data_IF_282833101160
#
_entry.id   IF_282833101160
#
_cell.length_a   1.000
_cell.length_b   1.000
_cell.length_c   1.000
_cell.angle_alpha   90.00
_cell.angle_beta   90.00
_cell.angle_gamma   90.00
#
_symmetry.space_group_name_H-M   'P 1'
#
loop_
_entity.id
_entity.type
_entity.pdbx_description
1 polymer ?
#
# COMPACT_ATOMS: atom_id res chain seq x y z
N UNK A 1 15.59 -0.61 40.83
CA UNK A 1 16.24 0.40 39.58
C UNK A 1 15.35 -0.34 38.18
N UNK A 2 14.91 0.89 37.66
CA UNK A 2 14.57 0.65 36.16
C UNK A 2 16.34 0.67 35.22
N UNK A 3 16.82 -0.36 34.42
CA UNK A 3 17.81 -0.27 33.97
C UNK A 3 17.30 1.13 32.58
N UNK A 4 17.46 2.51 32.67
CA UNK A 4 17.70 3.06 31.47
C UNK A 4 18.89 2.60 30.55
N UNK A 5 18.37 1.68 29.76
CA UNK A 5 18.60 1.23 28.90
C UNK A 5 19.08 2.28 27.81
N UNK A 6 20.35 3.06 27.51
CA UNK A 6 20.34 4.07 26.80
C UNK A 6 19.79 3.68 25.47
N UNK A 7 19.04 4.45 24.77
CA UNK A 7 18.50 4.36 22.85
C UNK A 7 19.39 3.72 22.05
N UNK A 8 18.98 2.29 21.57
CA UNK A 8 20.16 1.76 20.21
C UNK A 8 20.04 2.70 19.62
N UNK A 9 21.32 3.20 18.79
CA UNK A 9 21.49 3.99 18.24
C UNK A 9 21.72 2.98 17.14
N UNK A 10 20.69 2.86 16.05
CA UNK A 10 19.95 2.30 14.64
C UNK A 10 20.54 3.07 14.11
N UNK A 11 21.29 1.95 13.08
CA UNK A 11 21.96 2.50 12.27
C UNK A 11 20.86 2.39 10.89
N UNK A 12 20.63 3.36 10.27
CA UNK A 12 19.65 3.37 8.68
C UNK A 12 20.31 1.98 7.98
N UNK A 13 19.68 2.13 6.68
CA UNK A 13 20.12 1.03 5.87
C UNK A 13 18.93 0.01 5.58
N UNK A 14 19.11 -0.89 4.20
CA UNK A 14 18.56 -2.01 3.92
C UNK A 14 19.12 -3.20 4.53
N UNK A 15 18.47 -4.09 5.43
CA UNK A 15 18.84 -5.44 5.78
C UNK A 15 18.03 -6.34 5.00
N UNK A 16 18.31 -7.50 4.07
CA UNK A 16 17.37 -8.53 3.99
C UNK A 16 18.04 -9.73 4.64
N UNK A 17 16.80 -10.61 5.30
CA UNK A 17 16.98 -11.55 6.23
C UNK A 17 16.19 -12.62 5.23
N UNK A 18 16.81 -13.52 4.92
CA UNK A 18 16.25 -15.01 3.87
C UNK A 18 16.49 -15.80 4.70
N UNK A 19 15.21 -16.54 4.47
CA UNK A 19 15.31 -18.09 5.04
C UNK A 19 13.90 -18.87 4.88
N UNK A 20 13.46 -20.73 4.44
CA UNK A 20 12.65 -20.89 4.32
C UNK A 20 11.82 -21.22 4.93
N UNK A 21 11.78 -20.77 6.48
CA UNK A 21 10.80 -20.78 7.07
C UNK A 21 10.73 -19.42 8.21
N UNK A 22 9.29 -19.19 7.64
CA UNK A 22 8.97 -17.66 9.11
C UNK A 22 9.02 -18.00 10.32
N UNK A 23 8.92 -19.38 11.28
CA UNK A 23 9.33 -19.27 12.16
C UNK A 23 11.02 -19.03 12.36
N UNK A 24 11.63 -18.82 12.01
CA UNK A 24 13.15 -18.76 11.82
C UNK A 24 13.13 -17.42 11.72
N UNK A 25 12.70 -16.82 10.45
CA UNK A 25 12.90 -15.24 10.62
C UNK A 25 12.16 -14.51 12.08
N UNK A 26 11.08 -15.41 12.34
CA UNK A 26 10.51 -14.32 13.59
C UNK A 26 11.68 -14.58 14.92
N UNK A 27 12.55 -15.87 14.87
CA UNK A 27 12.97 -16.04 15.84
C UNK A 27 14.41 -15.20 15.74
N UNK A 28 14.80 -14.72 14.63
CA UNK A 28 15.66 -14.05 13.97
C UNK A 28 15.53 -12.41 14.52
N UNK A 29 14.24 -12.44 14.08
CA UNK A 29 13.55 -11.07 14.33
C UNK A 29 13.50 -10.80 15.98
N UNK A 30 13.20 -11.08 16.76
CA UNK A 30 12.96 -11.13 18.14
C UNK A 30 14.45 -11.15 18.52
N UNK A 31 15.35 -11.88 18.44
CA UNK A 31 16.46 -11.50 18.66
C UNK A 31 16.93 -10.24 18.51
N UNK A 32 17.35 -9.69 17.57
CA UNK A 32 17.48 -8.58 16.55
C UNK A 32 16.38 -7.63 17.60
N UNK A 33 15.50 -7.26 18.08
CA UNK A 33 14.22 -6.68 18.95
C UNK A 33 14.92 -6.80 20.11
N UNK A 34 15.81 -7.47 20.82
CA UNK A 34 15.99 -7.82 21.89
C UNK A 34 16.94 -7.04 22.17
N UNK A 35 17.96 -7.23 21.46
CA UNK A 35 19.64 -6.71 20.94
C UNK A 35 19.94 -4.99 20.85
N UNK A 36 18.76 -4.86 19.74
CA UNK A 36 18.24 -3.47 19.55
C UNK A 36 16.98 -2.72 19.71
N UNK A 37 16.77 -2.54 20.86
CA UNK A 37 15.55 -2.00 21.36
C UNK A 37 15.49 -0.23 20.98
N UNK A 38 13.98 -0.17 20.55
CA UNK A 38 14.00 1.05 20.32
C UNK A 38 13.73 2.46 21.56
N UNK A 39 12.97 3.28 21.51
CA UNK A 39 13.47 4.13 22.57
C UNK A 39 12.31 4.04 23.52
N UNK A 40 12.04 4.66 24.76
CA UNK A 40 11.15 4.25 25.46
C UNK A 40 9.55 4.62 25.15
N UNK A 41 8.88 4.35 24.42
CA UNK A 41 7.51 4.25 24.34
C UNK A 41 7.39 5.10 22.38
N UNK A 42 8.18 4.16 21.92
CA UNK A 42 8.58 4.63 20.26
C UNK A 42 7.98 2.80 19.56
N UNK A 43 7.03 3.04 19.31
CA UNK A 43 6.51 2.16 18.25
C UNK A 43 7.32 1.03 17.26
N UNK A 44 7.00 -0.20 17.36
CA UNK A 44 8.06 -1.02 15.96
C UNK A 44 6.72 -0.66 14.95
N UNK A 45 7.25 -0.23 13.63
CA UNK A 45 6.45 -0.06 12.21
C UNK A 45 6.59 -1.45 11.71
N UNK A 46 6.00 -2.01 11.47
CA UNK A 46 5.58 -3.66 10.81
C UNK A 46 4.71 -3.55 9.49
N UNK A 47 5.62 -3.84 8.83
CA UNK A 47 4.79 -4.18 7.09
C UNK A 47 4.35 -5.34 7.12
N UNK A 48 3.32 -6.15 6.69
CA UNK A 48 2.82 -7.45 6.49
C UNK A 48 1.69 -7.14 5.29
N UNK A 49 1.72 -8.35 4.88
CA UNK A 49 1.03 -9.00 4.04
C UNK A 49 -1.01 -8.98 4.01
N UNK A 50 -1.19 -9.37 5.14
CA UNK A 50 -2.74 -9.54 5.91
C UNK A 50 -2.90 -9.70 7.28
N UNK A 51 -4.26 -9.36 7.51
CA UNK A 51 -4.31 -9.19 9.37
C UNK A 51 -3.99 -10.80 10.12
N UNK A 52 -3.86 -11.99 9.35
CA UNK A 52 -3.67 -13.30 9.50
C UNK A 52 -2.44 -13.35 9.92
N UNK A 53 -1.44 -12.95 8.89
CA UNK A 53 0.50 -12.59 9.39
C UNK A 53 0.60 -11.46 10.34
N UNK A 54 -0.30 -9.93 11.15
CA UNK A 54 -0.58 -9.13 11.72
C UNK A 54 -0.24 -10.13 13.13
N UNK A 55 -1.41 -11.37 12.81
CA UNK A 55 -1.64 -11.58 14.39
C UNK A 55 -1.07 -12.81 14.83
N UNK A 56 -0.32 -13.51 13.60
CA UNK A 56 0.28 -14.22 13.89
C UNK A 56 1.63 -14.49 14.52
N UNK A 57 2.65 -13.14 14.06
CA UNK A 57 3.04 -12.47 14.65
C UNK A 57 3.24 -11.61 16.00
N UNK A 58 1.95 -10.94 16.12
CA UNK A 58 2.15 -10.68 17.29
C UNK A 58 1.80 -11.55 18.48
N UNK A 59 1.07 -12.87 18.04
CA UNK A 59 1.06 -14.05 19.32
C UNK A 59 2.46 -14.59 19.40
N UNK A 60 3.19 -14.59 18.33
CA UNK A 60 4.52 -15.04 18.43
C UNK A 60 5.46 -14.50 19.14
N UNK A 61 5.45 -12.74 19.08
CA UNK A 61 6.30 -12.15 19.63
C UNK A 61 5.70 -11.84 21.10
N UNK A 62 4.39 -12.26 21.42
CA UNK A 62 4.02 -12.06 22.90
C UNK A 62 4.44 -13.36 23.69
N UNK A 63 5.06 -14.50 22.96
CA UNK A 63 5.15 -15.73 23.54
C UNK A 63 6.23 -15.58 24.39
N UNK A 64 6.26 -16.74 26.19
CA UNK A 64 7.06 -16.17 27.10
C UNK A 64 8.32 -16.46 26.81
N UNK A 65 9.39 -15.24 27.11
CA UNK A 65 10.36 -15.31 27.39
C UNK A 65 11.66 -16.81 27.60
N UNK A 66 10.49 -17.59 28.50
CA UNK A 66 11.58 -18.83 29.46
C UNK A 66 10.81 -19.60 28.46
N UNK A 67 10.45 -19.86 27.19
CA UNK A 67 9.58 -21.13 26.63
C UNK A 67 10.83 -21.28 25.40
N UNK A 68 11.12 -22.38 25.33
CA UNK A 68 11.68 -22.53 23.97
C UNK A 68 11.39 -22.21 22.33
N UNK A 69 12.36 -21.19 22.12
CA UNK A 69 12.26 -20.12 20.90
C UNK A 69 11.38 -18.97 21.22
N UNK A 70 11.67 -18.48 22.58
CA UNK A 70 10.22 -17.75 23.63
C UNK A 70 10.82 -15.82 22.88
N UNK A 71 9.69 -15.43 22.87
CA UNK A 71 9.11 -14.35 22.40
C UNK A 71 9.60 -12.85 23.35
N UNK A 72 9.35 -11.83 23.56
CA UNK A 72 9.54 -11.13 23.93
C UNK A 72 8.94 -10.75 25.21
N UNK A 73 7.83 -11.66 25.20
CA UNK A 73 6.93 -12.03 26.76
C UNK A 73 5.49 -11.11 26.63
N UNK A 74 5.45 -10.05 25.77
CA UNK A 74 4.65 -9.07 25.45
C UNK A 74 5.00 -8.73 24.19
N UNK A 75 3.74 -8.68 23.68
CA UNK A 75 3.70 -7.54 21.94
C UNK A 75 2.72 -6.49 22.56
N UNK A 76 3.70 -5.11 22.47
CA UNK A 76 3.03 -4.18 22.24
C UNK A 76 3.34 -2.97 21.98
N UNK A 77 3.56 -1.43 21.23
CA UNK A 77 3.45 -0.46 20.93
C UNK A 77 4.38 -1.35 19.62
N UNK A 78 3.18 -2.21 18.50
CA UNK A 78 3.58 -2.53 17.25
C UNK A 78 2.62 -1.69 16.44
N UNK A 79 2.72 -0.73 15.77
CA UNK A 79 2.03 -0.23 14.25
C UNK A 79 2.39 -0.94 13.14
N UNK A 80 0.95 -2.25 13.05
CA UNK A 80 0.99 -3.48 11.92
C UNK A 80 0.56 -2.29 10.54
N UNK A 81 0.95 -2.05 9.42
CA UNK A 81 0.66 -1.72 8.41
C UNK A 81 0.23 -2.56 7.51
N UNK A 82 -0.37 -1.86 5.90
CA UNK A 82 -0.16 -2.80 4.67
C UNK A 82 0.62 -1.96 3.89
N UNK A 83 1.02 -2.46 3.02
CA UNK A 83 1.99 -1.67 1.73
C UNK A 83 1.63 -0.16 1.82
N UNK A 84 0.38 -0.26 1.01
CA UNK A 84 -0.37 0.93 0.52
C UNK A 84 -0.36 2.29 1.74
N UNK A 85 -0.66 1.76 3.26
CA UNK A 85 -0.78 2.47 4.01
C UNK A 85 0.80 3.25 5.07
N UNK A 86 1.93 2.32 4.73
CA UNK A 86 3.04 2.83 4.89
C UNK A 86 3.52 3.69 3.75
N UNK A 87 3.44 3.56 2.66
CA UNK A 87 3.73 4.24 1.39
C UNK A 87 2.86 5.64 1.41
N UNK A 88 2.03 5.73 1.63
CA UNK A 88 1.44 7.43 2.16
C UNK A 88 1.80 8.14 3.49
N UNK A 89 2.27 7.13 4.60
CA UNK A 89 2.67 7.61 5.48
C UNK A 89 4.02 8.54 5.30
N UNK A 90 4.80 7.66 4.63
CA UNK A 90 6.01 8.21 3.83
C UNK A 90 6.06 9.10 2.83
N UNK A 91 4.87 9.43 1.77
CA UNK A 91 4.91 10.62 1.66
C UNK A 91 4.44 11.65 2.37
N UNK A 92 3.68 11.29 2.50
CA UNK A 92 3.55 12.68 4.08
C UNK A 92 4.20 13.18 4.81
N UNK A 93 5.37 12.13 5.14
CA UNK A 93 6.41 12.58 6.15
C UNK A 93 7.47 13.54 5.09
N UNK A 94 7.09 13.42 4.00
CA UNK A 94 8.35 14.00 2.99
C UNK A 94 7.74 15.28 2.44
N UNK A 95 6.92 14.70 1.80
CA UNK A 95 6.04 15.91 0.86
C UNK A 95 5.60 17.33 2.02
N UNK A 96 4.78 16.66 3.26
CA UNK A 96 4.52 17.71 4.06
C UNK A 96 3.25 17.11 4.52
N UNK A 97 2.81 17.73 5.67
CA UNK A 97 1.17 17.51 6.48
C UNK A 97 0.37 18.75 5.69
N UNK A 98 0.53 19.50 4.45
CA UNK A 98 -0.48 20.36 3.67
C UNK A 98 -0.16 19.66 2.53
N UNK A 99 0.72 19.03 1.80
CA UNK A 99 0.84 18.62 0.86
C UNK A 99 0.07 17.23 0.82
N UNK A 100 0.29 16.82 1.63
CA UNK A 100 -0.64 15.23 1.50
C UNK A 100 -1.21 14.86 2.99
N UNK A 101 -2.99 15.00 2.67
CA UNK A 101 -3.48 14.59 3.98
C UNK A 101 -3.79 13.43 4.38
N UNK A 102 -3.81 13.45 5.38
CA UNK A 102 -3.63 12.87 6.11
C UNK A 102 -4.19 11.05 6.30
N UNK A 103 -5.35 11.20 5.50
CA UNK A 103 -5.96 9.95 4.83
C UNK A 103 -6.25 10.14 3.87
N UNK A 104 -6.47 9.31 2.71
CA UNK A 104 -6.12 9.02 1.27
C UNK A 104 -7.94 9.01 1.18
N UNK A 105 -8.35 9.73 -0.11
CA UNK A 105 -9.42 9.98 -0.56
C UNK A 105 -9.79 9.02 -1.57
N UNK A 106 -8.63 8.28 -1.59
CA UNK A 106 -8.40 6.94 -2.66
C UNK A 106 -8.32 5.80 -1.24
N UNK A 107 -8.53 6.14 0.19
CA UNK A 107 -8.39 4.68 1.09
C UNK A 107 -9.72 3.64 0.63
N UNK A 108 -10.16 2.81 0.96
CA UNK A 108 -10.81 1.59 0.89
C UNK A 108 -12.03 1.98 1.23
N UNK A 109 -12.25 2.42 2.62
CA UNK A 109 -13.36 3.01 3.35
C UNK A 109 -13.86 4.35 3.12
N UNK A 110 -13.21 5.32 2.45
CA UNK A 110 -14.01 6.01 1.53
C UNK A 110 -14.61 5.64 0.71
N UNK A 111 -13.84 5.28 -0.39
CA UNK A 111 -13.96 4.95 -1.75
C UNK A 111 -15.63 3.81 -1.91
N UNK A 112 -16.02 3.13 -0.58
CA UNK A 112 -16.61 2.15 -0.70
C UNK A 112 -18.00 3.37 -0.50
N UNK A 113 -18.40 4.38 0.15
CA UNK A 113 -19.41 5.22 0.41
C UNK A 113 -19.42 6.36 -0.47
N UNK A 114 -18.30 6.34 -1.79
CA UNK A 114 -18.13 7.15 -2.54
C UNK A 114 -18.44 6.11 -4.22
N UNK A 115 -18.66 4.89 -3.70
CA UNK A 115 -18.96 4.39 -4.77
C UNK A 115 -20.18 4.02 -4.90
N UNK A 116 -21.03 3.91 -3.52
CA UNK A 116 -22.43 3.85 -2.90
C UNK A 116 -23.53 4.97 -3.65
N UNK A 117 -22.42 6.04 -3.42
CA UNK A 117 -23.47 7.30 -4.12
C UNK A 117 -22.97 7.70 -5.87
N UNK A 118 -22.12 7.59 -6.16
CA UNK A 118 -21.31 7.28 -7.71
C UNK A 118 -22.20 6.36 -8.60
N UNK A 119 -22.48 4.98 -8.21
CA UNK A 119 -22.43 4.17 -8.71
C UNK A 119 -23.98 4.30 -9.19
N UNK A 120 -25.27 4.87 -8.62
CA UNK A 120 -26.40 4.75 -9.07
C UNK A 120 -26.74 5.56 -10.19
N UNK A 121 -26.09 6.96 -10.49
CA UNK A 121 -25.95 7.99 -11.64
C UNK A 121 -24.79 6.98 -12.70
N UNK A 122 -24.05 6.21 -12.72
CA UNK A 122 -23.39 5.65 -13.79
C UNK A 122 -24.19 4.43 -14.13
N UNK A 123 -24.47 3.49 -13.55
CA UNK A 123 -25.12 2.40 -14.07
C UNK A 123 -26.25 2.42 -15.48
N UNK A 124 -26.72 3.84 -15.51
CA UNK A 124 -27.84 3.88 -16.39
C UNK A 124 -27.09 4.10 -18.04
N UNK A 125 -25.70 4.46 -18.20
CA UNK A 125 -24.66 3.88 -19.08
C UNK A 125 -24.51 2.52 -19.61
N UNK A 126 -24.41 2.73 -21.47
CA UNK A 126 -24.13 1.61 -21.65
C UNK A 126 -22.98 0.32 -21.38
N UNK A 127 -22.24 0.87 -21.17
CA UNK A 127 -20.81 0.74 -20.54
C UNK A 127 -20.69 0.17 -19.19
N UNK A 128 -22.06 0.19 -18.10
CA UNK A 128 -21.75 -0.18 -17.27
C UNK A 128 -22.58 -1.35 -17.18
N UNK A 129 -23.64 -1.84 -18.13
CA UNK A 129 -24.24 -3.04 -18.18
C UNK A 129 -24.47 -4.73 -17.55
N UNK A 130 -22.85 -4.62 -17.03
CA UNK A 130 -22.38 -6.13 -16.79
C UNK A 130 -22.66 -5.34 -14.82
N UNK A 131 -22.82 -4.33 -14.67
CA UNK A 131 -23.06 -3.90 -13.35
C UNK A 131 -24.06 -3.49 -12.86
N UNK A 132 -24.73 -3.32 -13.80
CA UNK A 132 -26.19 -3.07 -13.61
C UNK A 132 -27.25 -4.10 -13.63
N UNK A 133 -26.86 -5.44 -14.21
CA UNK A 133 -27.60 -6.18 -14.47
C UNK A 133 -27.52 -7.09 -12.68
N UNK A 134 -26.57 -6.85 -12.13
CA UNK A 134 -25.68 -7.62 -11.36
C UNK A 134 -26.67 -6.42 -10.12
N UNK A 135 -26.66 -5.64 -10.12
CA UNK A 135 -27.61 -4.73 -8.51
C UNK A 135 -28.46 -4.59 -9.02
N UNK A 136 -29.80 -4.53 -10.40
CA UNK A 136 -30.53 -4.59 -10.69
C UNK A 136 -31.65 -6.27 -11.20
N UNK A 137 -31.06 -6.98 -10.75
CA UNK A 137 -31.91 -8.04 -11.00
C UNK A 137 -33.33 -8.22 -11.48
N UNK A 138 -33.84 -8.32 -12.73
CA UNK A 138 -35.27 -8.16 -13.27
C UNK A 138 -35.43 -6.64 -13.73
N UNK A 139 -34.86 -5.38 -13.96
CA UNK A 139 -35.52 -4.83 -13.94
C UNK A 139 -36.58 -4.12 -14.13
N UNK A 140 -37.14 -4.48 -12.83
CA UNK A 140 -38.31 -3.99 -12.38
C UNK A 140 -38.38 -2.24 -12.14
N UNK A 141 -39.20 -1.28 -12.87
CA UNK A 141 -38.97 0.23 -12.73
C UNK A 141 -39.34 0.66 -11.54
N UNK A 142 -40.29 -0.30 -10.23
CA UNK A 142 -40.91 0.40 -9.18
C UNK A 142 -39.29 0.10 -8.06
N UNK A 143 -38.83 -0.38 -8.31
CA UNK A 143 -37.69 -1.04 -7.15
C UNK A 143 -36.11 -0.23 -7.50
N UNK A 144 -35.84 0.42 -6.54
CA UNK A 144 -34.50 1.01 -7.15
C UNK A 144 -33.13 -0.21 -6.70
N UNK A 145 -31.85 0.22 -7.00
CA UNK A 145 -30.98 -0.65 -7.00
C UNK A 145 -30.79 -1.43 -5.59
N UNK A 146 -31.29 -2.48 -5.54
CA UNK A 146 -30.66 -3.51 -4.16
C UNK A 146 -29.36 -3.17 -3.38
N UNK A 147 -29.92 -2.40 -2.51
CA UNK A 147 -28.83 -1.59 -1.50
C UNK A 147 -28.16 -2.15 -1.32
N UNK A 148 -27.99 -3.82 -0.79
CA UNK A 148 -27.35 -4.66 0.09
C UNK A 148 -26.76 -5.30 -0.97
N UNK A 149 -26.51 -5.26 -3.03
CA UNK A 149 -26.01 -5.58 -3.77
C UNK A 149 -25.41 -4.61 -4.00
N UNK A 150 -25.65 -3.30 -4.34
CA UNK A 150 -24.79 -2.57 -4.21
C UNK A 150 -23.84 -1.99 -3.44
N UNK A 151 -23.98 -2.05 -2.31
CA UNK A 151 -22.92 -2.12 -0.93
C UNK A 151 -22.05 -3.20 -1.13
N UNK A 152 -22.29 -4.74 -1.58
CA UNK A 152 -21.22 -5.63 -2.09
C UNK A 152 -20.32 -5.33 -2.89
N UNK A 153 -20.85 -4.51 -3.65
CA UNK A 153 -20.16 -4.71 -5.52
C UNK A 153 -19.47 -3.15 -5.07
N UNK A 154 -19.76 -2.15 -4.29
CA UNK A 154 -19.00 -0.96 -3.35
C UNK A 154 -17.90 -1.94 -3.22
N UNK A 155 -18.21 -2.66 -1.88
CA UNK A 155 -16.94 -3.30 -1.46
C UNK A 155 -15.89 -3.77 -2.46
N UNK A 156 -16.36 -4.66 -3.27
CA UNK A 156 -15.90 -5.34 -4.61
C UNK A 156 -14.59 -4.48 -5.07
N UNK A 157 -15.42 -3.18 -5.56
CA UNK A 157 -14.82 -2.54 -6.66
C UNK A 157 -13.59 -1.74 -5.73
N UNK A 158 -13.97 -0.88 -4.58
CA UNK A 158 -12.99 -0.74 -3.88
C UNK A 158 -11.97 -1.33 -3.14
N UNK A 159 -11.90 -2.57 -3.19
CA UNK A 159 -10.96 -3.72 -3.20
C UNK A 159 -10.37 -3.68 -3.86
N UNK A 160 -10.90 -3.68 -5.25
CA UNK A 160 -10.11 -4.02 -7.13
C UNK A 160 -8.97 -2.67 -6.67
N UNK A 161 -9.51 -1.24 -6.83
CA UNK A 161 -8.99 -0.27 -7.02
C UNK A 161 -7.73 0.14 -5.96
N UNK A 162 -8.24 0.22 -4.73
CA UNK A 162 -7.21 -0.26 -4.13
C UNK A 162 -5.98 -1.51 -4.48
N UNK A 163 -6.17 -2.64 -5.01
CA UNK A 163 -5.12 -3.15 -5.71
C UNK A 163 -4.59 -2.65 -7.32
N UNK A 164 -5.11 -1.93 -7.79
CA UNK A 164 -4.89 -0.97 -8.88
C UNK A 164 -3.52 -0.38 -8.35
N UNK A 165 -4.04 0.63 -7.30
CA UNK A 165 -3.12 1.89 -7.00
C UNK A 165 -2.13 1.36 -6.25
N UNK A 166 -1.63 -0.23 -6.16
CA UNK A 166 -0.37 -0.32 -5.42
C UNK A 166 0.16 -1.29 -6.68
N UNK A 167 -0.19 -2.39 -7.08
CA UNK A 167 0.48 -3.23 -8.24
C UNK A 167 -0.26 -2.44 -10.03
N UNK A 168 -0.78 -1.44 -10.35
CA UNK A 168 -1.01 -1.25 -11.71
C UNK A 168 -1.55 0.18 -11.68
N UNK A 169 -0.57 0.89 -11.34
CA UNK A 169 -0.68 2.31 -10.92
C UNK A 169 -0.47 3.15 -12.48
N UNK A 170 -0.06 2.79 -13.25
CA UNK A 170 0.27 2.58 -14.82
C UNK A 170 -0.89 2.72 -15.23
N UNK A 171 -1.66 1.37 -14.79
CA UNK A 171 -3.18 1.66 -16.15
C UNK A 171 -4.07 2.71 -15.20
N UNK A 172 -4.14 3.51 -13.80
CA UNK A 172 -4.62 4.00 -13.31
C UNK A 172 -4.30 5.14 -14.08
N UNK A 173 -3.21 5.64 -14.20
CA UNK A 173 -2.78 6.78 -14.74
C UNK A 173 -3.22 7.39 -16.17
N UNK A 174 -3.13 5.50 -17.07
CA UNK A 174 -3.57 5.67 -18.33
C UNK A 174 -5.08 6.03 -18.56
N UNK A 175 -5.84 5.56 -17.62
CA UNK A 175 -7.03 5.78 -17.78
C UNK A 175 -7.94 7.56 -17.16
N UNK A 176 -6.68 7.54 -16.57
CA UNK A 176 -7.35 8.98 -15.66
C UNK A 176 -7.15 9.95 -17.24
N UNK A 177 -5.86 9.66 -18.27
CA UNK A 177 -5.85 10.36 -19.12
C UNK A 177 -6.26 10.27 -20.54
N UNK A 178 -7.68 9.35 -19.67
CA UNK A 178 -8.63 9.44 -21.08
C UNK A 178 -8.82 8.28 -21.92
N UNK A 179 -7.58 7.21 -21.71
CA UNK A 179 -7.08 6.26 -22.43
C UNK A 179 -8.49 5.19 -22.24
N UNK A 180 -9.69 4.46 -22.73
CA UNK A 180 -10.31 2.76 -22.56
C UNK A 180 -9.53 1.93 -22.88
N UNK A 181 -8.40 1.34 -22.49
CA UNK A 181 -7.20 0.29 -22.71
C UNK A 181 -6.28 0.18 -21.82
N UNK A 182 -5.92 -0.99 -21.20
CA UNK A 182 -4.49 -1.32 -20.79
C UNK A 182 -3.22 -0.50 -21.41
N UNK A 183 -2.50 0.13 -20.65
CA UNK A 183 -0.86 0.80 -21.20
C UNK A 183 -0.36 -0.17 -22.02
N UNK A 184 0.71 0.42 -22.66
CA UNK A 184 1.90 -0.18 -23.58
C UNK A 184 2.54 -1.20 -22.23
N UNK A 185 2.50 -2.46 -22.80
CA UNK A 185 3.46 -3.56 -21.99
C UNK A 185 4.26 -4.64 -23.07
N UNK A 186 5.42 -4.79 -22.94
CA UNK A 186 5.87 -5.83 -23.95
C UNK A 186 5.30 -7.03 -23.87
N UNK A 187 4.61 -7.62 -24.77
CA UNK A 187 4.99 -7.53 -26.26
C UNK A 187 4.12 -6.03 -27.22
N UNK A 188 3.06 -5.54 -26.23
CA UNK A 188 1.99 -4.82 -26.73
C UNK A 188 2.55 -3.18 -26.67
N UNK A 189 3.03 -2.52 -27.63
CA UNK A 189 3.73 -1.53 -27.28
C UNK A 189 2.68 -0.63 -27.85
N UNK A 190 1.35 -0.60 -28.32
CA UNK A 190 0.35 -0.06 -28.69
C UNK A 190 -0.51 0.39 -27.63
N UNK A 191 -0.16 -0.47 -26.41
CA UNK A 191 -1.51 -0.81 -25.20
C UNK A 191 -2.34 -1.92 -25.85
N UNK A 192 -3.41 -2.07 -24.97
CA UNK A 192 -3.84 -3.57 -24.83
C UNK A 192 -5.70 -2.71 -25.08
N UNK A 193 -6.47 -3.57 -25.62
CA UNK A 193 -7.70 -2.64 -25.89
C UNK A 193 -8.73 -3.79 -24.75
N UNK A 194 -9.56 -2.88 -23.82
CA UNK A 194 -9.99 -3.71 -23.29
C UNK A 194 -11.39 -4.56 -23.43
N UNK A 195 -11.79 -5.96 -23.31
CA UNK A 195 -12.79 -6.57 -23.48
C UNK A 195 -14.35 -5.43 -23.61
N UNK A 196 -15.61 -4.94 -24.33
CA UNK A 196 -16.07 -4.30 -24.12
C UNK A 196 -16.99 -4.11 -22.70
N UNK A 197 -16.70 -5.42 -22.11
CA UNK A 197 -17.57 -5.56 -20.91
C UNK A 197 -16.83 -4.96 -19.31
N UNK A 198 -15.50 -4.37 -20.26
CA UNK A 198 -14.59 -4.23 -18.96
C UNK A 198 -14.62 -2.58 -19.00
N UNK A 199 -15.45 -2.06 -20.18
CA UNK A 199 -15.26 -0.52 -20.57
C UNK A 199 -15.58 0.48 -19.56
N UNK A 200 -16.48 0.09 -18.09
CA UNK A 200 -16.73 0.59 -17.16
C UNK A 200 -15.74 0.79 -16.41
N UNK A 201 -14.51 0.28 -16.35
CA UNK A 201 -13.29 0.42 -15.33
C UNK A 201 -12.44 1.68 -15.75
N UNK A 202 -12.74 1.86 -16.48
CA UNK A 202 -11.32 3.35 -16.91
C UNK A 202 -12.39 4.49 -16.44
N UNK A 203 -14.07 3.97 -16.88
CA UNK A 203 -15.19 5.21 -16.66
C UNK A 203 -15.19 5.28 -15.25
N UNK A 204 -15.66 4.63 -14.46
CA UNK A 204 -15.63 4.41 -13.23
C UNK A 204 -14.42 4.77 -12.31
N UNK A 205 -12.92 4.84 -12.75
CA UNK A 205 -11.78 5.50 -11.77
C UNK A 205 -11.59 6.69 -12.63
N UNK A 206 -12.50 7.13 -13.96
CA UNK A 206 -12.47 8.57 -13.77
C UNK A 206 -13.61 9.40 -13.17
N UNK A 207 -14.85 8.76 -13.39
CA UNK A 207 -15.86 9.69 -12.13
C UNK A 207 -14.85 9.75 -10.76
N UNK A 208 -14.56 8.38 -10.67
CA UNK A 208 -14.17 8.24 -9.06
C UNK A 208 -13.06 9.44 -8.68
N UNK A 209 -12.28 10.03 -9.45
CA UNK A 209 -11.09 11.31 -9.73
C UNK A 209 -11.83 12.54 -9.84
N UNK A 210 -12.55 12.79 -10.83
CA UNK A 210 -13.62 14.08 -10.72
C UNK A 210 -14.39 14.70 -9.69
N UNK A 211 -14.85 13.21 -8.79
CA UNK A 211 -15.82 13.44 -7.83
C UNK A 211 -14.63 13.57 -6.47
N UNK A 212 -13.84 13.46 -6.34
CA UNK A 212 -13.14 13.45 -5.73
C UNK A 212 -12.25 15.31 -5.97
N UNK A 213 -11.82 15.51 -7.21
CA UNK A 213 -11.75 17.03 -7.41
C UNK A 213 -12.62 17.72 -6.92
N UNK A 214 -13.91 17.71 -7.82
CA UNK A 214 -14.56 18.44 -6.92
C UNK A 214 -14.80 18.33 -5.78
N UNK A 215 -14.77 17.61 -4.24
CA UNK A 215 -14.77 18.00 -2.88
C UNK A 215 -13.82 18.64 -2.58
N UNK A 216 -12.63 18.82 -3.06
CA UNK A 216 -11.14 19.06 -2.72
C UNK A 216 -11.70 20.36 -2.85
N UNK A 217 -11.65 21.59 -1.55
CA UNK A 217 -11.42 23.11 -1.70
C UNK A 217 -10.04 23.62 -2.17
N UNK A 218 -10.41 24.50 -3.26
CA UNK A 218 -9.02 25.11 -3.78
C UNK A 218 -8.13 25.72 -2.98
N UNK A 219 -6.95 24.53 -2.61
CA UNK A 219 -5.56 24.61 -2.50
C UNK A 219 -4.50 24.62 -3.33
N UNK A 220 -4.13 25.69 -4.25
CA UNK A 220 -3.24 25.78 -4.62
C UNK A 220 -2.96 25.65 -6.15
N UNK A 221 -2.44 26.09 -6.81
CA UNK A 221 -2.20 25.92 -8.62
C UNK A 221 -0.96 24.36 -8.50
N UNK A 222 -1.06 23.48 -7.88
CA UNK A 222 -0.68 22.41 -7.67
C UNK A 222 -1.57 21.09 -7.50
N UNK A 223 -2.99 21.01 -7.25
CA UNK A 223 -3.92 20.35 -6.95
C UNK A 223 -4.03 19.30 -8.05
N UNK A 224 -3.80 19.43 -8.92
CA UNK A 224 -3.81 18.24 -10.05
C UNK A 224 -2.95 17.28 -10.29
N UNK A 225 -1.85 17.40 -9.77
CA UNK A 225 -0.89 16.62 -9.35
C UNK A 225 -1.11 15.51 -8.06
N UNK A 226 -1.78 15.73 -7.50
CA UNK A 226 -2.00 15.73 -6.47
C UNK A 226 -2.81 14.06 -5.97
N UNK A 227 -3.81 14.40 -7.30
CA UNK A 227 -4.64 13.25 -7.09
C UNK A 227 -4.23 11.54 -7.26
N UNK A 228 -3.54 11.52 -8.65
CA UNK A 228 -2.65 10.56 -8.92
C UNK A 228 -1.28 9.96 -7.79
N UNK A 229 -1.43 8.52 -6.93
CA UNK A 229 -0.43 7.99 -6.34
C UNK A 229 0.76 8.11 -7.14
N UNK A 230 0.76 7.93 -8.51
CA UNK A 230 1.78 7.90 -9.71
C UNK A 230 3.01 9.20 -9.18
N UNK A 231 1.99 10.19 -9.59
CA UNK A 231 2.07 11.87 -9.38
C UNK A 231 3.31 12.28 -8.21
N UNK A 232 2.23 11.83 -6.84
CA UNK A 232 2.92 12.09 -5.66
C UNK A 232 4.25 10.90 -5.08
N UNK A 233 4.26 9.72 -5.95
CA UNK A 233 5.11 8.96 -6.01
C UNK A 233 6.75 9.05 -6.26
N UNK A 234 6.17 10.40 -8.10
CA UNK A 234 7.38 11.17 -8.25
C UNK A 234 7.99 12.29 -7.38
N UNK A 235 6.76 13.01 -7.25
CA UNK A 235 7.30 14.08 -6.07
C UNK A 235 7.73 13.71 -4.98
N UNK A 236 7.40 12.21 -4.67
CA UNK A 236 8.40 12.07 -3.24
C UNK A 236 9.63 11.18 -3.31
N UNK A 237 10.05 11.27 -4.57
CA UNK A 237 11.16 10.66 -5.10
C UNK A 237 12.42 12.00 -5.23
N UNK A 238 11.64 12.73 -5.81
CA UNK A 238 12.60 13.84 -6.13
C UNK A 238 12.35 14.61 -4.33
N UNK A 239 11.57 14.81 -3.98
CA UNK A 239 11.97 15.22 -2.67
C UNK A 239 13.01 14.98 -1.21
N UNK A 240 12.45 13.74 -1.89
CA UNK A 240 13.13 12.48 -0.92
C UNK A 240 14.85 13.19 -1.27
N UNK A 241 15.16 13.00 -2.29
CA UNK A 241 17.03 13.08 -2.70
C UNK A 241 16.97 14.46 -2.84
N UNK A 242 16.54 15.36 -1.81
CA UNK A 242 16.64 16.85 -1.77
C UNK A 242 17.04 16.83 -0.17
N UNK A 243 16.37 16.05 0.84
CA UNK A 243 16.19 15.78 2.05
C UNK A 243 17.25 15.73 2.73
N UNK A 244 17.97 16.25 3.70
CA UNK A 244 19.29 16.33 4.24
C UNK A 244 19.07 15.40 5.52
N UNK A 245 18.80 15.73 6.39
CA UNK A 245 17.77 15.38 7.68
C UNK A 245 17.21 14.41 7.76
N UNK A 246 16.91 13.58 8.52
CA UNK A 246 15.81 12.79 8.80
C UNK A 246 14.51 12.92 9.43
N UNK A 247 13.25 13.03 7.89
CA UNK A 247 12.26 13.38 7.57
C UNK A 247 11.42 13.35 9.17
N UNK A 248 11.04 14.27 9.45
CA UNK A 248 9.86 13.93 10.61
C UNK A 248 8.86 13.10 10.77
N UNK A 249 8.23 12.52 11.28
CA UNK A 249 7.75 11.42 11.14
C UNK A 249 8.00 10.10 10.23
N UNK A 250 8.93 9.83 9.91
CA UNK A 250 9.53 8.86 9.77
C UNK A 250 9.51 7.65 10.75
N UNK A 251 9.81 6.08 10.65
CA UNK A 251 9.83 5.62 11.60
C UNK A 251 11.06 5.65 11.74
N UNK A 252 12.25 5.35 12.96
CA UNK A 252 13.42 4.76 12.85
C UNK A 252 13.60 3.37 12.14
N UNK A 253 12.90 2.40 12.71
CA UNK A 253 12.87 1.24 12.10
C UNK A 253 11.33 0.55 11.15
N UNK A 254 11.63 -0.26 10.04
CA UNK A 254 10.35 -0.62 9.65
C UNK A 254 11.17 -1.94 9.73
N UNK A 255 10.23 -2.64 9.82
CA UNK A 255 10.02 -4.40 9.48
C UNK A 255 9.09 -4.79 8.35
N UNK A 256 9.79 -5.40 7.68
CA UNK A 256 8.88 -5.79 6.43
C UNK A 256 8.89 -7.14 6.81
N UNK A 257 7.81 -8.25 7.11
CA UNK A 257 7.80 -9.42 7.78
C UNK A 257 6.73 -10.16 6.48
N UNK A 258 7.36 -11.40 6.05
CA UNK A 258 5.79 -12.49 5.25
C UNK A 258 5.11 -12.02 4.09
N UNK A 259 6.16 -10.95 3.60
CA UNK A 259 5.93 -10.66 1.90
C UNK A 259 6.32 -11.57 1.64
N UNK A 260 5.60 -12.15 0.19
CA UNK A 260 5.98 -13.37 -0.89
C UNK A 260 5.91 -11.99 -1.60
N UNK A 261 5.68 -11.42 -2.22
CA UNK A 261 5.88 -10.14 -3.31
C UNK A 261 5.95 -8.80 -2.87
N UNK A 262 6.34 -8.19 -3.39
CA UNK A 262 6.60 -6.33 -3.08
C UNK A 262 6.01 -5.77 -4.41
N UNK A 263 4.94 -4.87 -4.34
CA UNK A 263 5.30 -4.03 -5.82
C UNK A 263 6.54 -2.75 -5.89
N UNK A 264 6.76 -2.41 -7.08
CA UNK A 264 8.03 -2.13 -7.17
C UNK A 264 8.03 -0.91 -6.50
N UNK A 265 7.04 0.05 -6.31
CA UNK A 265 6.73 1.15 -6.11
C UNK A 265 7.05 1.68 -4.50
N UNK A 266 6.42 0.02 -3.50
CA UNK A 266 6.92 0.04 -2.47
C UNK A 266 8.14 -0.17 -1.84
N UNK A 267 9.00 -0.71 -2.91
CA UNK A 267 10.21 -1.52 -2.57
C UNK A 267 11.39 0.15 -3.17
N UNK A 268 11.32 0.77 -3.98
CA UNK A 268 11.30 1.97 -4.48
C UNK A 268 10.87 3.23 -3.07
N UNK A 269 9.82 3.23 -2.49
CA UNK A 269 9.75 3.94 -0.86
C UNK A 269 10.46 3.24 -0.01
N UNK A 270 10.33 2.01 0.02
CA UNK A 270 11.13 1.23 1.65
C UNK A 270 12.98 1.72 0.78
N UNK A 271 13.48 1.74 -0.20
CA UNK A 271 15.01 1.94 -0.77
C UNK A 271 14.95 3.75 -0.30
N UNK A 272 14.23 4.44 -0.79
CA UNK A 272 14.36 5.55 -0.47
C UNK A 272 14.44 5.97 0.96
N UNK A 273 13.80 5.72 1.62
CA UNK A 273 13.78 6.18 2.94
C UNK A 273 14.73 5.30 3.95
N UNK A 274 15.54 4.19 3.49
CA UNK A 274 16.26 3.42 3.77
C UNK A 274 18.25 4.65 4.40
N UNK A 275 18.15 5.60 3.87
CA UNK A 275 19.05 6.59 4.26
C UNK A 275 18.71 6.82 5.41
N UNK A 276 17.64 7.27 6.17
CA UNK A 276 17.27 7.38 7.49
C UNK A 276 16.70 6.63 8.19
N UNK A 277 15.85 5.18 7.66
CA UNK A 277 15.27 4.52 8.48
C UNK A 277 16.07 2.94 8.47
N UNK A 278 16.07 2.40 9.64
CA UNK A 278 16.23 0.85 9.59
C UNK A 278 15.36 -0.03 8.82
N UNK A 279 15.54 -0.34 7.13
CA UNK A 279 14.66 -1.16 6.59
C UNK A 279 14.60 -2.37 6.81
N UNK A 280 14.20 -3.64 8.01
CA UNK A 280 14.91 -4.96 7.55
C UNK A 280 13.49 -5.89 7.11
N UNK A 281 13.95 -6.30 6.48
CA UNK A 281 12.94 -7.03 4.79
C UNK A 281 13.15 -8.72 5.76
N UNK A 282 12.52 -9.34 6.25
CA UNK A 282 12.13 -10.78 6.22
C UNK A 282 11.69 -11.48 5.18
N UNK A 283 11.89 -12.04 4.12
CA UNK A 283 12.16 -12.19 3.11
C UNK A 283 11.82 -14.30 3.42
N UNK A 284 10.55 -14.75 2.99
CA UNK A 284 10.66 -16.49 3.07
C UNK A 284 11.32 -16.64 1.50
N UNK A 285 12.04 -16.95 1.45
CA UNK A 285 13.12 -17.63 0.17
C UNK A 285 13.29 -19.18 0.57
N UNK A 286 12.47 -20.16 -0.52
CA UNK A 286 12.36 -21.33 -0.77
C UNK A 286 13.75 -21.94 -1.11
N UNK A 287 14.61 -21.31 -1.34
CA UNK A 287 15.84 -21.65 -2.20
C UNK A 287 17.08 -20.36 -1.53
N UNK A 288 17.96 -21.32 -1.07
CA UNK A 288 19.34 -20.35 -0.51
C UNK A 288 20.20 -20.12 -1.52
N UNK A 289 20.09 -20.24 -3.19
CA UNK A 289 20.77 -20.02 -4.32
C UNK A 289 20.22 -18.88 -5.01
N UNK A 290 20.47 -18.44 -5.77
CA UNK A 290 19.32 -17.24 -6.72
C UNK A 290 18.90 -18.48 -7.41
N UNK A 291 17.54 -17.95 -8.07
CA UNK A 291 16.92 -18.44 -8.82
C UNK A 291 15.56 -17.79 -9.90
N UNK A 292 15.99 -17.01 -9.51
CA UNK A 292 15.25 -15.65 -10.46
C UNK A 292 15.90 -15.88 -11.93
N UNK A 293 14.88 -15.00 -12.71
CA UNK A 293 15.74 -15.00 -14.17
C UNK A 293 16.83 -14.30 -14.32
N UNK A 294 18.04 -14.70 -14.87
CA UNK A 294 18.97 -13.03 -15.35
C UNK A 294 18.33 -12.63 -16.35
N UNK A 295 18.54 -11.41 -16.37
CA UNK A 295 18.35 -9.98 -16.83
C UNK A 295 20.09 -10.20 -17.47
N UNK A 296 20.15 -10.19 -18.80
CA UNK A 296 21.19 -9.84 -19.68
C UNK A 296 21.68 -8.10 -19.34
N UNK A 297 22.52 -7.92 -18.75
CA UNK A 297 23.04 -7.00 -18.49
C UNK A 297 23.32 -5.99 -19.47
N UNK A 298 23.11 -4.69 -20.14
CA UNK A 298 23.56 -3.51 -20.32
C UNK A 298 22.92 -2.32 -20.27
N UNK A 299 22.07 -1.49 -19.62
CA UNK A 299 22.45 -0.08 -19.25
C UNK A 299 21.93 0.44 -17.79
N UNK A 300 23.25 0.90 -17.54
CA UNK A 300 23.30 1.76 -16.37
C UNK A 300 22.78 3.42 -16.85
#
# INVERSE_FOLDING_TARGET
MPLTAPPSTITPGFLLLQSNRLEVLRLLLIDWLKTNPLAPLENETVLVQSNGMAQWLKLGLATDRKASGGGLGIASGLEMLLPARLQWQCYRAILGVHAVPKDSPLDKDPLVWRLMRLLPDLLNEPDFSPLHHYVLPNDQPDNGPDERRLYQLALRLADQFDQYQVYRADWLLYWQQGHNALPPSEPSPGGTALDPEQLWQPKLWRAITADIQAQQPEHGENSDVMLGRAGLHQAFLQAANQHQNHPKGLPRRIIVFGLSSIAPQILDVLATIAHWTQVIVCLQNPCQHYWGDIIDGHQL
#
